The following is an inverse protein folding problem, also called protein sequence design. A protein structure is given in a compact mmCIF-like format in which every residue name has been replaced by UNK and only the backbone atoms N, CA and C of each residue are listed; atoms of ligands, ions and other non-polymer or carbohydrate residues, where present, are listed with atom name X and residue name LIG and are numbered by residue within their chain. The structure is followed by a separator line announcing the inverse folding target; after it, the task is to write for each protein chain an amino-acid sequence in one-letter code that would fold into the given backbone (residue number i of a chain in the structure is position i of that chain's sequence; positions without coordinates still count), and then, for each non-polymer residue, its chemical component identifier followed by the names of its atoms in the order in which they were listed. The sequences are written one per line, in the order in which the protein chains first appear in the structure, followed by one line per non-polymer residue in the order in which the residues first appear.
data_IF_431855506561
#
_entry.id   IF_431855506561
#
_cell.length_a   1.000
_cell.length_b   1.000
_cell.length_c   1.000
_cell.angle_alpha   90.00
_cell.angle_beta   90.00
_cell.angle_gamma   90.00
#
_symmetry.space_group_name_H-M   'P 1'
#
loop_
_entity.id
_entity.type
_entity.pdbx_description
1 polymer ?
#
# COMPACT_ATOMS: atom_id res chain seq x y z
N UNK A 1 12.68 22.99 4.07
CA UNK A 1 11.34 24.06 3.76
C UNK A 1 10.77 23.55 5.42
N UNK A 2 9.51 24.15 5.39
CA UNK A 2 8.62 24.13 6.80
C UNK A 2 7.57 22.55 6.12
N UNK A 3 7.21 22.09 6.85
CA UNK A 3 6.63 20.76 7.12
C UNK A 3 4.79 21.63 7.16
N UNK A 4 4.42 21.45 6.14
CA UNK A 4 2.78 21.34 6.22
C UNK A 4 1.88 20.58 6.92
N UNK A 5 1.51 21.00 8.01
CA UNK A 5 0.22 19.91 8.68
C UNK A 5 -0.89 20.32 8.22
N UNK A 6 -1.36 18.83 8.06
CA UNK A 6 -2.69 18.85 7.56
C UNK A 6 -3.56 17.94 8.76
N UNK A 7 -4.62 18.45 9.56
CA UNK A 7 -5.28 18.80 10.68
C UNK A 7 -6.94 17.98 9.93
N UNK A 8 -6.97 17.55 8.80
CA UNK A 8 -8.00 16.86 8.15
C UNK A 8 -7.96 15.19 8.52
N UNK A 9 -9.26 14.37 8.75
CA UNK A 9 -9.04 13.14 8.67
C UNK A 9 -8.83 12.30 7.42
N UNK A 10 -8.77 12.83 6.24
CA UNK A 10 -8.31 12.47 5.35
C UNK A 10 -8.43 13.53 3.86
N UNK A 11 -7.56 13.55 2.59
CA UNK A 11 -6.20 12.83 3.06
C UNK A 11 -5.59 13.85 4.33
N UNK A 12 -4.25 13.15 4.64
CA UNK A 12 -3.57 13.25 5.78
C UNK A 12 -1.98 13.81 5.37
N UNK A 13 -1.28 13.73 5.91
CA UNK A 13 0.26 13.84 6.15
C UNK A 13 1.08 13.05 5.62
N UNK A 14 1.73 12.25 4.84
CA UNK A 14 2.57 11.60 4.55
C UNK A 14 4.32 11.83 4.70
N UNK A 15 4.67 10.49 5.35
CA UNK A 15 5.83 10.17 5.51
C UNK A 15 6.72 10.30 4.36
N UNK A 16 8.12 10.95 4.40
CA UNK A 16 9.21 11.31 3.23
C UNK A 16 9.29 9.89 2.25
N UNK A 17 9.68 9.13 3.06
CA UNK A 17 9.92 7.80 2.22
C UNK A 17 8.43 7.02 1.63
N UNK A 18 7.48 7.33 2.05
CA UNK A 18 6.24 6.64 1.48
C UNK A 18 6.29 7.64 0.17
N UNK A 19 6.31 9.05 0.28
CA UNK A 19 6.12 10.42 -0.94
C UNK A 19 6.97 9.35 -1.99
N UNK A 20 8.34 9.25 -1.63
CA UNK A 20 9.34 9.29 -2.48
C UNK A 20 9.32 7.41 -3.04
N UNK A 21 8.52 6.50 -2.31
CA UNK A 21 8.31 5.07 -3.14
C UNK A 21 7.22 5.03 -3.84
N UNK A 22 6.12 6.22 -4.18
CA UNK A 22 4.78 6.23 -5.16
C UNK A 22 5.56 7.17 -6.74
N UNK A 23 7.15 7.69 -6.27
CA UNK A 23 7.16 8.51 -7.48
C UNK A 23 8.78 7.95 -8.12
N UNK A 24 8.36 6.41 -7.69
CA UNK A 24 9.18 5.10 -8.67
C UNK A 24 8.36 5.22 -10.35
N UNK A 25 9.75 4.60 -10.86
CA UNK A 25 9.18 4.04 -12.42
C UNK A 25 8.32 3.56 -12.66
N UNK A 26 7.59 3.25 -13.45
CA UNK A 26 6.43 3.05 -14.21
C UNK A 26 6.56 1.27 -14.03
N UNK A 27 5.45 0.44 -13.83
CA UNK A 27 5.22 -0.81 -13.61
C UNK A 27 3.50 -1.16 -14.84
N UNK A 28 4.27 -2.44 -15.29
CA UNK A 28 3.09 -2.37 -16.37
C UNK A 28 1.79 -3.36 -15.26
N UNK A 29 1.04 -3.16 -15.16
CA UNK A 29 0.07 -4.09 -14.45
C UNK A 29 -0.33 -5.67 -14.75
N UNK A 30 0.70 -6.33 -15.84
CA UNK A 30 0.71 -7.58 -16.74
C UNK A 30 1.88 -8.43 -16.62
N UNK A 31 2.76 -7.19 -15.91
CA UNK A 31 3.97 -7.95 -15.94
C UNK A 31 4.27 -8.27 -14.13
N UNK A 32 4.84 -9.40 -14.06
CA UNK A 32 5.30 -10.13 -12.80
C UNK A 32 5.80 -9.48 -11.64
N UNK A 33 6.51 -7.98 -11.86
CA UNK A 33 7.06 -7.08 -10.89
C UNK A 33 5.37 -6.67 -10.40
N UNK A 34 4.55 -6.11 -11.01
CA UNK A 34 3.18 -5.95 -10.58
C UNK A 34 2.99 -7.05 -9.41
N UNK A 35 2.50 -8.23 -10.09
CA UNK A 35 1.91 -9.21 -9.55
C UNK A 35 2.93 -9.27 -8.38
N UNK A 36 3.81 -9.65 -8.04
CA UNK A 36 4.90 -9.52 -7.07
C UNK A 36 4.52 -8.60 -6.00
N UNK A 37 4.53 -7.11 -6.42
CA UNK A 37 4.08 -5.79 -5.62
C UNK A 37 2.47 -6.44 -4.58
N UNK A 38 1.37 -6.62 -5.76
CA UNK A 38 0.08 -6.73 -5.02
C UNK A 38 -0.06 -8.00 -4.09
N UNK A 39 0.59 -8.98 -4.53
CA UNK A 39 0.87 -10.53 -3.58
C UNK A 39 1.68 -9.88 -2.08
N UNK A 40 2.64 -9.12 -2.27
CA UNK A 40 3.28 -8.32 -1.12
C UNK A 40 2.11 -7.61 -0.36
N UNK A 41 1.57 -6.91 -1.02
CA UNK A 41 0.46 -5.66 -0.42
C UNK A 41 -1.03 -6.73 0.45
N UNK A 42 -1.45 -7.66 -0.59
CA UNK A 42 -2.43 -8.79 -0.03
C UNK A 42 -1.49 -9.13 1.54
N UNK A 43 -0.22 -10.01 1.40
CA UNK A 43 0.09 -10.40 2.50
C UNK A 43 0.66 -9.71 3.55
N UNK A 44 0.95 -8.31 3.63
CA UNK A 44 1.01 -7.24 4.44
C UNK A 44 -0.04 -7.08 5.23
N UNK A 45 -1.27 -6.85 4.86
CA UNK A 45 -2.34 -6.43 5.17
C UNK A 45 -2.95 -7.43 6.06
N UNK A 46 -2.55 -9.22 5.66
CA UNK A 46 -3.87 -10.09 6.70
C UNK A 46 -2.72 -10.30 7.82
N UNK A 47 -1.33 -9.50 8.02
CA UNK A 47 -0.49 -8.98 8.62
C UNK A 47 -0.45 -8.10 9.45
N UNK A 48 -1.01 -7.35 9.47
CA UNK A 48 -1.29 -5.67 9.68
C UNK A 48 -2.92 -6.00 10.63
N UNK A 49 -3.35 -6.60 10.07
CA UNK A 49 -4.84 -7.22 10.94
C UNK A 49 -4.80 -8.56 11.83
N UNK A 50 -4.17 -8.60 12.32
CA UNK A 50 -3.82 -10.11 12.36
C UNK A 50 -4.39 -10.86 12.54
N UNK A 51 -4.26 -11.40 11.53
CA UNK A 51 -5.50 -12.33 10.71
C UNK A 51 -4.60 -14.00 11.23
N UNK A 52 -5.77 -14.49 11.70
CA UNK A 52 -5.08 -15.91 12.21
C UNK A 52 -5.13 -16.77 11.44
N UNK A 53 -5.97 -17.37 11.08
CA UNK A 53 -6.04 -18.03 9.83
C UNK A 53 -5.70 -17.68 8.33
N UNK A 54 -4.96 -17.26 8.24
CA UNK A 54 -4.33 -16.72 6.85
C UNK A 54 -5.03 -17.49 5.69
N UNK A 55 -4.58 -18.72 5.54
CA UNK A 55 -5.34 -20.17 4.80
C UNK A 55 -6.55 -19.49 4.28
N UNK A 56 -7.58 -19.03 4.98
CA UNK A 56 -9.21 -19.39 5.35
C UNK A 56 -9.27 -17.88 4.37
N UNK A 57 -8.32 -17.08 4.67
CA UNK A 57 -9.01 -15.41 3.79
C UNK A 57 -7.74 -14.71 2.89
N UNK A 58 -8.44 -13.93 2.16
CA UNK A 58 -7.64 -13.06 1.28
C UNK A 58 -7.99 -12.00 1.35
N UNK A 59 -6.64 -10.93 1.27
CA UNK A 59 -6.44 -9.07 1.28
C UNK A 59 -7.00 -9.45 -0.37
N UNK A 60 -8.20 -8.25 -0.45
CA UNK A 60 -8.51 -8.16 -2.19
C UNK A 60 -8.40 -6.40 -2.18
N UNK A 61 -7.83 -6.13 -3.04
CA UNK A 61 -7.52 -4.67 -3.69
C UNK A 61 -8.63 -4.13 -4.42
N UNK A 62 -9.58 -3.34 -4.26
CA UNK A 62 -10.55 -2.84 -5.44
C UNK A 62 -9.73 -0.95 -5.93
N UNK A 63 -9.68 -0.90 -7.11
CA UNK A 63 -9.93 0.61 -7.34
C UNK A 63 -11.28 0.79 -7.93
N UNK A 64 -11.10 2.00 -6.97
CA UNK A 64 -12.81 2.55 -7.44
C UNK A 64 -13.26 3.73 -8.78
#
# INVERSE_FOLDING_TARGET
MKKYLLFTPGPVNMEENVRKAICKDDICHREIDFDCLLQSIENKLLKLFEIKNIADYRAVVLTG
#
